data_IF_979172671010
#
_entry.id   IF_979172671010
#
_cell.length_a   1.000
_cell.length_b   1.000
_cell.length_c   1.000
_cell.angle_alpha   90.00
_cell.angle_beta   90.00
_cell.angle_gamma   90.00
#
_symmetry.space_group_name_H-M   'P 1'
#
loop_
_entity.id
_entity.type
_entity.pdbx_description
1 polymer ?
#
# COMPACT_ATOMS: atom_id res chain seq x y z
N UNK A 1 33.66 7.16 14.58
CA UNK A 1 32.19 7.88 14.16
C UNK A 1 30.41 6.62 14.48
N UNK A 2 30.07 7.38 15.02
CA UNK A 2 29.16 6.23 15.41
C UNK A 2 28.43 6.34 13.65
N UNK A 3 27.15 5.30 13.33
CA UNK A 3 26.55 5.48 12.46
C UNK A 3 25.17 6.70 12.80
N UNK A 4 24.30 7.00 11.97
CA UNK A 4 23.44 8.10 12.27
C UNK A 4 22.40 7.24 12.50
N UNK A 5 21.38 7.59 13.20
CA UNK A 5 19.88 7.10 12.94
C UNK A 5 19.11 8.04 12.08
N UNK A 6 18.35 6.94 11.55
CA UNK A 6 17.72 7.10 10.31
C UNK A 6 16.06 6.75 10.40
N UNK A 7 15.08 7.20 10.24
CA UNK A 7 13.84 6.90 10.55
C UNK A 7 12.73 6.70 9.21
N UNK A 8 12.72 5.86 8.62
CA UNK A 8 11.67 5.27 7.72
C UNK A 8 10.15 5.44 7.57
N UNK A 9 9.58 6.09 7.97
CA UNK A 9 8.33 5.90 8.53
C UNK A 9 7.18 6.16 6.76
N UNK A 10 6.42 5.16 7.41
CA UNK A 10 5.37 4.91 6.17
C UNK A 10 4.21 5.04 5.91
N UNK A 11 3.48 5.24 5.16
CA UNK A 11 1.87 5.63 5.06
C UNK A 11 0.87 4.54 5.40
N UNK A 12 -0.20 4.33 5.99
CA UNK A 12 -1.11 3.34 5.92
C UNK A 12 -1.70 3.61 4.33
N UNK A 13 -1.29 2.15 3.56
CA UNK A 13 -1.70 1.70 2.28
C UNK A 13 -2.69 0.60 2.32
N UNK A 14 -3.39 0.63 1.24
CA UNK A 14 -4.18 -0.72 1.00
C UNK A 14 -3.67 -2.18 1.00
N UNK A 15 -2.37 -1.87 0.94
CA UNK A 15 -1.34 -2.78 0.66
C UNK A 15 -0.03 -2.75 1.51
N UNK A 16 1.07 -3.48 0.98
CA UNK A 16 2.72 -3.09 1.74
C UNK A 16 3.41 -2.37 1.11
N UNK A 17 3.03 -1.99 -0.12
CA UNK A 17 4.13 -0.98 -0.92
C UNK A 17 4.77 -0.15 -0.52
N UNK A 18 4.11 1.06 0.28
CA UNK A 18 5.07 1.84 0.77
C UNK A 18 5.70 0.88 2.03
N UNK A 19 5.90 -0.15 2.37
CA UNK A 19 6.95 -0.80 3.39
C UNK A 19 7.66 -1.67 2.38
N UNK A 20 7.19 -2.16 1.88
CA UNK A 20 8.42 -3.00 0.85
C UNK A 20 9.19 -1.95 -0.05
N UNK A 21 8.86 -0.52 -0.37
CA UNK A 21 9.86 0.51 -0.81
C UNK A 21 10.39 1.08 0.80
N UNK A 22 10.29 1.46 1.49
CA UNK A 22 11.06 1.50 2.87
C UNK A 22 11.95 0.37 2.86
N UNK A 23 11.22 -0.91 2.92
CA UNK A 23 12.50 -1.89 3.03
C UNK A 23 13.78 -1.83 1.90
N UNK A 24 13.70 -1.79 0.79
CA UNK A 24 14.48 -1.30 -0.10
C UNK A 24 15.17 0.00 -0.28
N UNK A 25 15.11 0.76 0.69
CA UNK A 25 15.81 2.00 1.13
C UNK A 25 16.51 1.27 2.15
N UNK A 26 15.97 0.88 3.11
CA UNK A 26 16.49 0.30 4.80
C UNK A 26 17.93 -0.11 4.19
N UNK A 27 17.65 -1.72 3.30
CA UNK A 27 18.62 -2.49 2.89
C UNK A 27 19.89 -1.45 2.25
N UNK A 28 20.17 -0.29 1.83
CA UNK A 28 21.18 0.18 1.15
C UNK A 28 21.62 0.98 2.39
N UNK A 29 20.49 1.80 3.28
CA UNK A 29 21.16 2.27 4.17
C UNK A 29 21.53 1.99 5.28
N UNK A 30 21.59 0.75 5.60
CA UNK A 30 22.10 -0.07 6.30
C UNK A 30 24.12 0.15 6.07
N UNK A 31 24.15 0.09 4.91
CA UNK A 31 25.46 0.39 5.08
C UNK A 31 26.42 1.84 6.00
N UNK A 32 25.35 3.06 5.77
CA UNK A 32 26.01 4.16 6.08
C UNK A 32 25.06 4.20 7.37
N UNK A 33 24.06 4.17 7.38
CA UNK A 33 23.22 4.55 8.57
C UNK A 33 22.97 3.86 9.56
N UNK A 34 22.10 3.86 10.80
CA UNK A 34 21.03 2.59 11.78
C UNK A 34 19.61 3.08 10.62
N UNK A 35 19.29 2.47 10.10
CA UNK A 35 17.76 2.27 9.82
C UNK A 35 16.60 1.74 10.81
N UNK A 36 15.59 2.73 11.18
CA UNK A 36 14.86 2.10 11.77
C UNK A 36 13.27 2.42 10.71
N UNK A 37 12.67 1.44 10.64
CA UNK A 37 11.12 1.23 9.83
C UNK A 37 10.06 1.79 10.87
N UNK A 38 9.52 2.38 10.61
CA UNK A 38 7.82 2.61 11.21
C UNK A 38 6.60 2.61 9.93
N UNK A 39 6.06 1.50 10.41
CA UNK A 39 4.93 0.99 9.48
C UNK A 39 3.55 1.39 10.11
N UNK A 40 2.93 1.73 9.33
CA UNK A 40 1.11 1.97 9.64
C UNK A 40 0.61 0.28 9.00
N UNK A 41 1.15 -0.06 8.06
CA UNK A 41 0.57 -1.44 7.52
C UNK A 41 0.95 -2.60 8.55
N UNK A 42 0.40 -3.89 8.67
CA UNK A 42 0.51 -4.67 9.18
C UNK A 42 1.43 -5.50 8.50
N UNK A 43 1.92 -6.73 8.85
CA UNK A 43 2.60 -7.93 8.40
C UNK A 43 3.99 -7.23 7.96
N UNK A 44 4.73 -6.85 9.01
CA UNK A 44 6.13 -6.33 9.64
C UNK A 44 7.03 -6.80 9.58
N UNK A 45 6.36 -8.09 10.29
CA UNK A 45 7.40 -9.51 11.03
C UNK A 45 8.44 -10.13 10.54
N UNK A 46 8.49 -10.05 9.45
CA UNK A 46 9.11 -10.56 8.60
C UNK A 46 10.24 -9.78 7.96
N UNK A 47 10.33 -8.67 8.13
CA UNK A 47 11.25 -7.52 8.15
C UNK A 47 12.41 -7.38 8.71
N UNK A 48 12.12 -7.66 10.34
CA UNK A 48 13.06 -7.40 11.19
C UNK A 48 14.19 -9.10 10.99
N UNK A 49 13.29 -9.97 10.87
CA UNK A 49 14.03 -10.93 10.43
C UNK A 49 15.19 -10.95 9.15
N UNK A 50 14.30 -10.81 7.89
CA UNK A 50 14.99 -10.64 6.69
C UNK A 50 16.08 -9.47 6.70
N UNK A 51 16.05 -8.23 7.56
CA UNK A 51 17.02 -7.26 8.00
C UNK A 51 17.89 -7.11 8.89
N UNK A 52 17.72 -7.32 9.95
CA UNK A 52 17.92 -7.74 11.37
C UNK A 52 18.05 -5.88 11.50
N UNK A 53 17.23 -5.66 11.71
CA UNK A 53 17.01 -3.69 12.02
C UNK A 53 15.55 -3.62 13.08
N UNK A 54 15.53 -2.36 13.42
CA UNK A 54 14.36 -2.01 14.39
C UNK A 54 12.91 -1.99 13.25
N UNK A 55 11.92 -2.36 13.64
CA UNK A 55 10.71 -2.22 12.90
C UNK A 55 9.70 -2.28 13.84
N UNK A 56 9.08 -0.53 13.55
CA UNK A 56 7.75 -0.52 14.73
C UNK A 56 6.36 -0.25 14.18
N UNK A 57 5.42 -0.77 14.80
CA UNK A 57 4.10 -0.78 14.39
C UNK A 57 3.39 0.09 15.16
N UNK A 58 2.69 1.13 14.25
CA UNK A 58 1.95 2.56 14.52
C UNK A 58 0.66 2.19 14.20
N UNK A 59 -0.51 1.61 14.58
CA UNK A 59 -1.85 1.72 13.87
C UNK A 59 -2.70 2.94 13.02
N UNK A 60 -2.82 2.36 11.79
CA UNK A 60 -2.79 3.77 10.78
C UNK A 60 -4.16 4.00 11.19
N UNK A 61 -4.41 5.40 10.82
CA UNK A 61 -5.36 6.01 10.99
C UNK A 61 -7.19 5.41 10.67
N UNK A 62 -7.28 4.93 9.79
CA UNK A 62 -8.02 4.22 9.47
C UNK A 62 -8.38 2.45 10.56
N UNK A 63 -7.61 2.33 11.19
CA UNK A 63 -7.55 1.10 12.22
C UNK A 63 -7.43 1.63 13.68
N UNK A 64 -7.05 2.94 13.97
CA UNK A 64 -6.93 3.93 14.96
C UNK A 64 -8.49 3.64 15.47
N UNK A 65 -9.05 3.07 16.96
CA UNK A 65 -9.95 3.70 17.29
C UNK A 65 -10.25 4.73 17.74
N UNK A 66 -9.77 6.17 16.99
CA UNK A 66 -9.66 7.16 17.96
C UNK A 66 -10.25 8.38 16.88
N UNK A 67 -10.70 9.60 17.02
CA UNK A 67 -10.78 10.59 15.82
C UNK A 67 -9.79 10.89 15.20
N UNK A 68 -9.56 11.17 14.15
CA UNK A 68 -8.26 11.77 13.02
C UNK A 68 -7.47 12.30 13.78
N UNK A 69 -8.20 13.17 14.51
CA UNK A 69 -6.98 14.45 15.19
C UNK A 69 -5.95 14.45 16.44
N UNK A 70 -6.82 13.12 17.32
CA UNK A 70 -6.53 12.44 18.47
C UNK A 70 -5.44 11.69 17.63
N UNK A 71 -5.60 10.94 16.94
CA UNK A 71 -4.64 10.05 16.06
C UNK A 71 -3.61 10.70 15.30
N UNK A 72 -3.81 12.26 14.99
CA UNK A 72 -2.82 13.02 13.94
C UNK A 72 -1.66 13.45 15.36
N UNK A 73 -2.20 13.63 16.71
CA UNK A 73 -1.21 13.63 18.01
C UNK A 73 -0.40 12.66 18.28
N UNK A 74 -1.49 11.62 18.44
CA UNK A 74 -0.91 10.37 18.77
C UNK A 74 0.42 9.74 17.93
N UNK A 75 0.28 10.23 16.20
CA UNK A 75 1.26 9.95 15.78
C UNK A 75 2.03 11.10 15.72
N UNK A 76 1.74 11.83 15.93
CA UNK A 76 3.25 13.19 16.06
C UNK A 76 3.89 12.74 17.62
N UNK A 77 3.25 12.21 18.49
CA UNK A 77 3.88 11.93 19.71
C UNK A 77 4.68 10.88 20.05
N UNK A 78 4.35 9.88 19.06
CA UNK A 78 4.89 8.48 18.85
C UNK A 78 6.50 8.62 18.35
N UNK A 79 6.40 9.69 16.79
CA UNK A 79 7.51 10.08 16.31
C UNK A 79 8.57 11.01 17.53
N UNK A 80 7.90 11.67 17.81
CA UNK A 80 8.78 12.48 18.58
C UNK A 80 9.25 11.61 19.58
N UNK A 81 8.78 10.91 20.52
CA UNK A 81 9.16 10.02 21.41
C UNK A 81 10.52 9.21 21.07
N UNK A 82 10.18 8.24 19.52
CA UNK A 82 11.23 7.71 19.03
C UNK A 82 12.29 8.55 18.45
N UNK A 83 12.20 9.69 17.92
CA UNK A 83 13.24 10.29 17.56
C UNK A 83 13.93 11.28 18.79
N UNK A 84 13.24 11.39 19.40
CA UNK A 84 14.35 11.58 21.56
C UNK A 84 15.17 10.54 21.55
N UNK A 85 14.47 9.16 21.69
CA UNK A 85 14.97 8.07 22.02
C UNK A 85 15.96 7.75 21.33
N UNK A 86 16.00 7.67 20.25
CA UNK A 86 17.18 7.02 19.21
C UNK A 86 18.03 8.19 18.82
N UNK A 87 17.96 9.64 18.91
CA UNK A 87 18.82 10.66 18.54
C UNK A 87 18.57 11.15 16.88
N UNK A 88 17.47 10.52 16.51
CA UNK A 88 17.43 10.33 14.77
C UNK A 88 17.51 11.55 14.58
N UNK A 89 18.22 11.88 13.28
CA UNK A 89 18.24 13.87 12.61
C UNK A 89 17.63 13.56 11.71
N UNK A 90 17.15 12.70 11.19
CA UNK A 90 16.39 12.45 9.71
C UNK A 90 15.34 11.49 9.81
N UNK A 91 13.85 11.84 8.73
CA UNK A 91 13.27 11.11 9.21
C UNK A 91 12.57 11.39 7.59
N UNK A 92 12.23 9.97 7.13
CA UNK A 92 11.87 10.30 5.95
C UNK A 92 10.15 9.82 5.85
N UNK A 93 9.01 9.97 5.26
CA UNK A 93 7.79 10.03 5.09
C UNK A 93 7.22 9.31 3.77
N UNK A 94 7.32 8.47 3.54
CA UNK A 94 6.74 7.25 2.43
C UNK A 94 5.21 7.29 2.25
N UNK A 95 4.27 8.24 1.59
CA UNK A 95 3.11 8.52 1.00
C UNK A 95 2.84 9.54 0.45
N UNK A 96 1.37 8.90 0.19
CA UNK A 96 0.76 9.58 -0.53
C UNK A 96 0.87 11.40 -0.61
N UNK A 97 0.28 11.95 0.80
CA UNK A 97 0.84 12.89 1.49
C UNK A 97 0.95 12.65 2.94
N UNK A 98 2.19 13.56 3.37
CA UNK A 98 2.37 13.63 4.48
C UNK A 98 1.11 13.77 5.35
N UNK A 99 1.38 13.07 6.50
CA UNK A 99 -0.03 13.49 7.79
C UNK A 99 0.21 14.65 8.53
N UNK A 100 -1.02 15.23 9.08
CA UNK A 100 -0.21 16.54 10.23
C UNK A 100 0.37 16.29 11.06
N UNK A 101 0.09 15.23 11.62
CA UNK A 101 1.06 14.13 12.30
C UNK A 101 2.84 14.23 12.17
N UNK A 102 2.95 14.25 11.32
CA UNK A 102 4.46 13.85 10.64
C UNK A 102 4.93 15.61 10.86
N UNK A 103 3.83 16.25 9.83
CA UNK A 103 4.33 17.49 10.17
C UNK A 103 4.76 18.57 11.11
N UNK A 104 3.60 18.00 12.22
CA UNK A 104 3.60 18.51 13.48
C UNK A 104 5.13 18.17 14.68
N UNK A 105 5.57 16.95 14.18
CA UNK A 105 6.41 16.18 14.50
C UNK A 105 7.92 17.01 13.91
N UNK A 106 7.69 17.23 13.08
CA UNK A 106 9.05 18.49 12.87
C UNK A 106 8.95 19.77 13.13
N UNK A 107 7.69 20.18 13.21
CA UNK A 107 7.57 21.74 13.43
C UNK A 107 8.38 21.55 15.50
N UNK A 108 8.14 20.68 16.12
CA UNK A 108 8.06 20.43 17.79
C UNK A 108 9.48 19.86 17.48
N UNK A 109 10.42 19.55 16.65
CA UNK A 109 11.71 19.13 16.51
C UNK A 109 12.54 19.73 15.28
N UNK A 110 13.09 21.20 15.29
CA UNK A 110 13.19 21.92 14.19
C UNK A 110 14.86 21.37 13.87
N UNK A 111 15.49 20.40 14.65
CA UNK A 111 16.64 19.72 13.99
C UNK A 111 16.70 18.80 13.55
N UNK A 112 15.36 17.85 13.14
CA UNK A 112 15.06 16.67 12.65
C UNK A 112 14.67 17.15 10.73
N UNK A 113 15.50 16.59 10.08
CA UNK A 113 15.42 16.74 8.43
C UNK A 113 14.17 15.83 8.29
N UNK A 114 12.81 16.55 7.70
CA UNK A 114 12.01 15.75 7.10
C UNK A 114 11.98 15.90 5.38
N UNK A 115 12.30 14.60 4.89
CA UNK A 115 12.11 14.11 3.64
C UNK A 115 10.71 13.47 3.15
N UNK A 116 10.45 13.89 2.25
CA UNK A 116 9.07 13.19 1.69
C UNK A 116 9.37 12.69 0.39
N UNK A 117 9.55 10.56 0.70
CA UNK A 117 8.82 9.97 -0.38
C UNK A 117 7.98 10.26 -1.29
N UNK A 118 7.63 11.00 -2.31
CA UNK A 118 6.61 11.40 -3.00
C UNK A 118 6.55 10.70 -4.54
N UNK A 119 5.74 8.97 -4.53
CA UNK A 119 5.46 8.79 -5.79
C UNK A 119 4.99 9.33 -6.57
N UNK A 120 5.44 9.21 -7.93
CA UNK A 120 5.17 9.78 -8.88
C UNK A 120 3.95 8.93 -9.68
N UNK A 121 3.15 9.08 -10.89
CA UNK A 121 2.12 8.67 -11.74
C UNK A 121 0.72 8.86 -10.90
N UNK A 122 0.34 9.80 -10.57
CA UNK A 122 -1.00 10.45 -9.64
C UNK A 122 -2.03 9.96 -10.88
N UNK A 123 -3.28 9.76 -10.39
CA UNK A 123 -4.68 10.09 -10.69
C UNK A 123 -4.73 11.98 -11.03
N UNK A 124 -5.39 12.12 -12.46
CA UNK A 124 -5.66 13.54 -12.89
C UNK A 124 -7.06 14.44 -11.46
N UNK A 125 -6.49 14.35 -10.28
CA UNK A 125 -7.37 14.52 -9.03
C UNK A 125 -6.52 15.98 -8.85
N UNK A 126 -6.81 17.40 -8.92
CA UNK A 126 -6.10 17.98 -8.71
C UNK A 126 -6.60 18.61 -6.91
N UNK A 127 -5.24 18.34 -6.10
CA UNK A 127 -5.06 18.81 -4.57
C UNK A 127 -3.85 19.54 -4.59
N UNK A 128 -3.67 20.72 -5.93
CA UNK A 128 -2.49 21.30 -6.08
C UNK A 128 -1.88 22.31 -4.75
N UNK A 129 -2.93 22.68 -4.42
CA UNK A 129 -2.52 23.73 -2.42
C UNK A 129 -2.14 23.32 -1.98
N UNK A 130 -2.38 22.08 -1.06
CA UNK A 130 -2.09 21.30 -0.14
C UNK A 130 -1.17 20.75 -0.62
N UNK A 131 -0.66 20.12 -1.90
CA UNK A 131 0.42 19.88 -1.97
C UNK A 131 1.60 20.69 -2.42
N UNK A 132 1.41 21.63 -2.53
CA UNK A 132 2.62 22.76 -2.67
C UNK A 132 2.86 23.37 -1.35
N UNK A 133 1.57 23.22 -0.56
CA UNK A 133 2.42 24.06 1.17
C UNK A 133 2.91 23.09 1.95
N UNK A 134 2.70 21.83 1.74
CA UNK A 134 3.19 20.49 2.13
C UNK A 134 4.35 20.29 1.83
N UNK A 135 4.75 20.61 0.50
CA UNK A 135 6.26 20.46 -0.38
C UNK A 135 7.34 21.66 0.47
N UNK A 136 6.08 22.94 0.98
CA UNK A 136 7.21 23.69 1.44
C UNK A 136 7.43 23.65 3.07
N UNK A 137 6.65 22.68 3.65
CA UNK A 137 7.09 22.07 4.83
C UNK A 137 8.63 20.87 4.61
N UNK A 138 8.79 20.23 3.82
CA UNK A 138 10.06 19.04 3.93
C UNK A 138 11.49 19.76 3.67
N UNK A 139 12.72 19.09 4.26
CA UNK A 139 13.94 19.50 3.59
C UNK A 139 13.98 19.23 2.44
N UNK A 140 13.61 18.12 2.18
CA UNK A 140 13.87 17.46 0.76
C UNK A 140 12.85 17.05 0.68
N UNK A 141 12.51 16.61 -1.08
CA UNK A 141 11.39 15.76 -1.38
C UNK A 141 11.99 14.45 -2.61
N UNK A 142 12.00 13.91 -2.48
CA UNK A 142 12.57 12.80 -3.43
C UNK A 142 11.71 11.54 -3.95
N UNK A 143 11.23 11.98 -4.89
CA UNK A 143 10.34 11.02 -6.37
C UNK A 143 11.11 9.91 -6.76
N UNK A 144 10.84 8.35 -6.13
CA UNK A 144 11.52 7.51 -6.90
C UNK A 144 10.77 7.23 -7.61
N UNK A 145 11.43 7.24 -8.99
CA UNK A 145 11.14 7.24 -10.41
C UNK A 145 10.44 5.77 -11.13
N UNK A 146 9.44 6.13 -12.28
CA UNK A 146 9.00 4.76 -12.21
C UNK A 146 9.16 4.91 -14.10
N UNK A 147 9.28 3.45 -14.61
CA UNK A 147 9.76 3.15 -15.41
C UNK A 147 8.43 3.75 -16.54
N UNK A 148 7.10 3.86 -16.37
CA UNK A 148 6.06 4.06 -16.77
C UNK A 148 6.01 5.73 -16.73
N UNK A 149 7.24 6.52 -16.44
CA UNK A 149 7.11 7.89 -16.33
C UNK A 149 7.02 8.92 -17.31
N UNK A 150 6.80 8.16 -18.60
CA UNK A 150 6.59 9.04 -20.28
C UNK A 150 4.76 9.24 -19.86
N UNK A 151 3.95 7.87 -19.48
CA UNK A 151 2.73 8.35 -19.24
C UNK A 151 1.90 8.68 -17.51
N UNK A 152 2.43 9.37 -17.38
CA UNK A 152 2.69 10.61 -16.13
C UNK A 152 2.20 11.73 -16.31
N UNK A 153 0.29 11.48 -16.22
CA UNK A 153 -0.47 12.64 -16.65
C UNK A 153 -0.86 13.40 -15.31
N UNK A 154 -0.52 13.21 -14.35
CA UNK A 154 -0.48 13.29 -12.95
C UNK A 154 -0.73 14.74 -12.18
N UNK A 155 -0.86 15.17 -11.41
CA UNK A 155 -0.38 15.95 -10.46
C UNK A 155 0.91 16.93 -10.19
N UNK A 156 1.77 15.81 -10.57
CA UNK A 156 3.13 15.48 -9.79
C UNK A 156 4.33 15.59 -11.15
N UNK A 157 3.52 15.33 -12.85
CA UNK A 157 4.07 14.92 -13.57
C UNK A 157 5.25 16.03 -14.14
N UNK A 158 4.61 17.27 -13.82
CA UNK A 158 5.47 18.64 -14.29
C UNK A 158 5.72 19.60 -13.21
N UNK A 159 5.99 18.88 -12.10
CA UNK A 159 6.63 19.55 -10.48
C UNK A 159 8.48 19.30 -10.64
N UNK A 160 8.84 20.40 -10.34
CA UNK A 160 10.74 20.32 -10.13
C UNK A 160 11.10 20.82 -8.75
N UNK A 161 10.05 20.44 -7.74
CA UNK A 161 10.18 20.24 -6.48
C UNK A 161 11.09 19.21 -6.03
N UNK A 162 10.98 17.96 -6.44
CA UNK A 162 11.72 16.67 -6.38
C UNK A 162 12.72 16.24 -6.70
N UNK A 163 13.76 16.10 -6.23
CA UNK A 163 14.82 15.07 -6.73
C UNK A 163 14.52 13.55 -6.99
N UNK A 164 14.16 13.61 -8.57
CA UNK A 164 14.15 12.29 -9.16
C UNK A 164 15.38 10.97 -8.96
N UNK A 165 14.68 9.92 -8.77
CA UNK A 165 15.88 8.96 -8.63
C UNK A 165 15.35 7.53 -9.47
N UNK A 166 16.35 6.91 -9.59
CA UNK A 166 15.58 5.16 -10.61
C UNK A 166 14.57 4.61 -9.57
N UNK A 167 13.81 3.60 -10.21
CA UNK A 167 12.94 2.86 -9.02
C UNK A 167 13.27 2.65 -8.27
N UNK A 168 13.02 2.06 -6.88
CA UNK A 168 13.28 1.19 -6.06
C UNK A 168 12.32 0.18 -5.98
N UNK A 169 13.34 -0.74 -5.82
CA UNK A 169 13.10 -2.26 -6.05
C UNK A 169 13.70 -3.01 -4.68
N UNK A 170 13.08 -4.04 -4.38
CA UNK A 170 13.54 -5.50 -4.07
C UNK A 170 14.50 -6.28 -4.84
N UNK A 171 13.92 -6.21 -6.11
CA UNK A 171 14.32 -7.17 -6.97
C UNK A 171 16.57 -6.84 -6.77
N UNK A 172 16.96 -7.88 -6.80
CA UNK A 172 18.07 -7.43 -6.75
C UNK A 172 19.07 -8.73 -7.33
N UNK A 173 19.72 -8.84 -8.90
CA UNK A 173 20.32 -10.16 -9.35
C UNK A 173 20.87 -10.31 -8.70
N UNK A 174 22.05 -9.78 -7.92
CA UNK A 174 23.05 -10.57 -6.98
C UNK A 174 22.31 -11.52 -5.87
N UNK A 175 21.48 -11.01 -5.54
CA UNK A 175 20.47 -11.33 -4.58
C UNK A 175 19.49 -12.61 -4.54
N UNK A 176 19.13 -12.72 -5.83
CA UNK A 176 18.29 -13.69 -6.60
C UNK A 176 18.66 -14.99 -6.38
N UNK A 177 17.78 -15.58 -5.84
CA UNK A 177 18.17 -17.10 -6.01
C UNK A 177 17.80 -17.94 -7.31
N UNK A 178 18.71 -19.09 -7.85
CA UNK A 178 18.75 -19.27 -9.40
C UNK A 178 17.43 -20.37 -9.35
N UNK A 179 16.88 -20.39 -10.34
CA UNK A 179 15.60 -20.90 -10.64
C UNK A 179 15.58 -22.69 -9.66
N UNK A 180 16.38 -22.86 -9.73
CA UNK A 180 16.67 -24.46 -8.69
C UNK A 180 16.47 -24.26 -7.05
N UNK A 181 16.88 -23.35 -6.65
CA UNK A 181 17.27 -23.20 -5.48
C UNK A 181 15.88 -22.52 -5.19
N UNK A 182 15.28 -21.17 -5.90
CA UNK A 182 13.93 -20.53 -5.50
C UNK A 182 12.89 -21.52 -5.56
N UNK A 183 12.87 -22.56 -6.39
CA UNK A 183 11.46 -23.77 -6.65
C UNK A 183 11.95 -24.53 -5.17
N UNK A 184 13.16 -25.27 -5.03
CA UNK A 184 13.40 -25.77 -3.67
C UNK A 184 12.61 -25.02 -2.67
N UNK A 185 13.10 -23.24 -2.61
CA UNK A 185 12.40 -22.34 -1.28
C UNK A 185 11.29 -22.62 -1.15
N UNK A 186 10.31 -22.51 -2.13
CA UNK A 186 8.78 -22.32 -2.54
C UNK A 186 8.08 -24.13 -2.40
N UNK A 187 9.35 -24.69 -2.36
CA UNK A 187 8.22 -26.46 -2.17
C UNK A 187 8.08 -26.82 -3.72
N UNK A 188 8.27 -26.00 -5.18
CA UNK A 188 7.70 -26.24 -6.10
C UNK A 188 8.42 -27.58 -6.78
N UNK A 189 7.95 -28.47 -8.00
CA UNK A 189 8.53 -29.26 -8.83
C UNK A 189 8.94 -28.42 -9.62
N UNK A 190 10.50 -28.75 -9.89
CA UNK A 190 12.40 -28.12 -10.29
C UNK A 190 11.41 -28.24 -11.88
N UNK A 191 10.99 -29.59 -12.55
CA UNK A 191 10.72 -29.53 -13.79
C UNK A 191 9.30 -29.50 -14.57
N UNK A 192 8.54 -28.52 -13.77
CA UNK A 192 7.14 -28.52 -14.01
C UNK A 192 6.89 -26.80 -14.15
N UNK A 193 5.76 -26.23 -15.30
CA UNK A 193 5.87 -24.89 -15.28
C UNK A 193 5.36 -24.64 -13.89
N UNK A 194 5.59 -22.97 -13.76
CA UNK A 194 5.41 -22.67 -12.55
C UNK A 194 5.03 -20.97 -12.81
N UNK A 195 3.95 -20.45 -12.09
CA UNK A 195 3.28 -18.83 -12.57
C UNK A 195 2.80 -18.46 -11.31
N UNK A 196 3.20 -17.59 -10.84
CA UNK A 196 2.73 -16.63 -9.82
C UNK A 196 1.70 -15.52 -10.64
N UNK A 197 0.48 -15.74 -9.42
CA UNK A 197 -0.61 -14.65 -9.26
C UNK A 197 -0.39 -13.97 -8.20
N UNK A 198 -0.51 -12.69 -8.36
CA UNK A 198 -0.89 -11.70 -7.21
C UNK A 198 -1.55 -10.48 -7.80
N UNK A 199 -3.03 -10.36 -7.76
CA UNK A 199 -3.63 -9.43 -8.27
C UNK A 199 -4.06 -8.58 -6.93
N UNK A 200 -3.17 -8.67 -5.67
CA UNK A 200 -3.15 -7.76 -4.39
C UNK A 200 -4.35 -8.15 -3.21
N UNK A 201 -4.87 -7.17 -2.61
CA UNK A 201 -6.06 -7.31 -1.98
C UNK A 201 -6.65 -6.40 -1.86
N UNK A 202 -8.07 -6.91 -2.35
CA UNK A 202 -9.19 -5.83 -3.00
C UNK A 202 -11.22 -6.30 -2.42
N UNK A 203 -12.01 -5.76 -3.26
CA UNK A 203 -13.00 -5.94 -2.82
C UNK A 203 -13.10 -6.81 -3.91
N UNK A 204 -14.76 -7.10 -3.97
CA UNK A 204 -15.40 -8.10 -5.13
C UNK A 204 -14.73 -7.93 -6.83
N UNK A 205 -14.27 -6.82 -6.89
CA UNK A 205 -13.82 -6.93 -8.40
C UNK A 205 -12.45 -7.49 -8.78
N UNK A 206 -11.84 -7.48 -7.73
CA UNK A 206 -10.46 -8.40 -7.46
C UNK A 206 -10.68 -9.54 -7.96
N UNK A 207 -11.39 -10.43 -6.87
CA UNK A 207 -12.20 -11.54 -6.93
C UNK A 207 -12.78 -11.99 -8.53
N UNK A 208 -13.38 -11.11 -9.41
CA UNK A 208 -13.41 -11.52 -10.67
C UNK A 208 -12.57 -11.00 -12.00
N UNK A 209 -11.95 -10.30 -11.73
CA UNK A 209 -10.11 -10.31 -12.29
C UNK A 209 -9.38 -12.17 -11.76
N UNK A 210 -9.40 -12.07 -10.75
CA UNK A 210 -8.81 -13.26 -10.01
C UNK A 210 -9.04 -14.69 -10.77
N UNK A 211 -10.49 -14.68 -10.79
CA UNK A 211 -10.97 -15.98 -11.81
C UNK A 211 -11.02 -15.91 -12.96
N UNK A 212 -11.34 -14.53 -14.02
CA UNK A 212 -10.89 -14.36 -15.13
C UNK A 212 -9.08 -15.22 -15.56
N UNK A 213 -8.42 -14.53 -14.63
CA UNK A 213 -7.03 -14.54 -14.84
C UNK A 213 -6.56 -16.22 -14.55
N UNK A 214 -7.03 -16.77 -13.52
CA UNK A 214 -6.90 -18.31 -13.56
C UNK A 214 -7.77 -19.49 -14.18
N UNK A 215 -8.74 -18.73 -15.31
CA UNK A 215 -9.26 -19.33 -16.27
C UNK A 215 -8.41 -19.23 -17.20
N UNK A 216 -7.94 -18.42 -17.89
CA UNK A 216 -6.51 -17.98 -18.55
C UNK A 216 -5.52 -19.25 -18.59
N UNK A 217 -4.89 -19.32 -17.47
CA UNK A 217 -4.24 -21.10 -16.95
C UNK A 217 -4.73 -22.01 -17.52
N UNK A 218 -5.78 -22.34 -17.60
CA UNK A 218 -6.16 -23.78 -17.83
C UNK A 218 -5.87 -24.19 -19.15
N UNK A 219 -5.57 -25.55 -19.55
CA UNK A 219 -4.91 -26.19 -20.45
C UNK A 219 -3.52 -26.26 -20.31
N UNK A 220 -2.89 -25.12 -19.57
CA UNK A 220 -1.39 -25.22 -19.92
C UNK A 220 -0.97 -26.38 -18.79
N UNK A 221 -0.03 -27.51 -19.57
CA UNK A 221 0.09 -28.80 -19.35
C UNK A 221 1.49 -29.03 -17.91
N UNK A 222 0.78 -29.48 -16.81
CA UNK A 222 1.14 -29.70 -15.78
C UNK A 222 1.66 -28.35 -14.91
N UNK A 223 0.81 -27.58 -14.91
CA UNK A 223 1.85 -26.07 -14.72
C UNK A 223 1.12 -26.29 -12.97
N UNK A 224 2.05 -25.43 -12.29
CA UNK A 224 1.99 -25.08 -10.87
C UNK A 224 1.69 -23.53 -10.81
N UNK A 225 0.47 -23.18 -10.16
CA UNK A 225 0.01 -21.46 -10.07
C UNK A 225 0.30 -21.69 -8.63
N UNK A 226 0.68 -20.34 -8.23
CA UNK A 226 1.40 -20.12 -7.12
C UNK A 226 0.71 -18.73 -7.13
N UNK A 227 -0.10 -18.63 -5.89
CA UNK A 227 -0.67 -17.66 -5.33
C UNK A 227 -0.24 -17.32 -3.83
N UNK A 228 -0.40 -15.48 -3.40
CA UNK A 228 -0.06 -15.25 -2.16
C UNK A 228 -0.92 -14.63 -1.12
N UNK A 229 -2.00 -15.14 -1.50
CA UNK A 229 -3.22 -15.21 -1.06
C UNK A 229 -4.24 -16.17 -1.26
N UNK A 230 -4.91 -16.80 -0.15
CA UNK A 230 -6.11 -17.69 -0.49
C UNK A 230 -6.84 -17.44 -1.34
N UNK A 231 -7.57 -17.72 -2.45
CA UNK A 231 -8.20 -17.52 -3.44
C UNK A 231 -9.92 -18.05 -2.98
N UNK A 232 -10.26 -17.38 -2.18
CA UNK A 232 -11.53 -17.15 -1.77
C UNK A 232 -12.30 -16.09 -1.67
N UNK A 233 -13.35 -16.37 -1.83
CA UNK A 233 -14.25 -15.04 -1.52
C UNK A 233 -15.14 -14.49 -0.46
N UNK A 234 -16.19 -13.76 -0.36
CA UNK A 234 -16.22 -13.57 1.15
C UNK A 234 -17.07 -14.57 1.96
N UNK A 235 -17.46 -15.08 1.55
CA UNK A 235 -18.47 -16.15 1.90
C UNK A 235 -17.37 -17.39 1.86
N UNK A 236 -16.23 -17.58 1.58
CA UNK A 236 -15.42 -18.60 1.82
C UNK A 236 -15.57 -18.90 0.78
N UNK A 237 -16.01 -19.18 -0.25
CA UNK A 237 -16.19 -19.96 -1.32
C UNK A 237 -14.95 -19.74 -2.18
N UNK A 238 -14.67 -21.17 -2.93
CA UNK A 238 -12.77 -21.08 -3.50
C UNK A 238 -13.61 -20.54 -4.95
N UNK A 239 -12.37 -19.69 -5.15
CA UNK A 239 -11.77 -18.87 -6.73
C UNK A 239 -11.41 -19.36 -7.67
N UNK A 240 -10.75 -20.69 -7.25
CA UNK A 240 -10.13 -21.31 -8.07
C UNK A 240 -10.87 -22.83 -8.97
N UNK A 241 -10.32 -22.32 -10.13
CA UNK A 241 -11.23 -23.23 -11.63
C UNK A 241 -10.78 -24.50 -11.00
N UNK A 242 -11.67 -25.82 -11.04
CA UNK A 242 -11.04 -27.02 -10.80
C UNK A 242 -9.94 -27.45 -11.96
N UNK A 243 -9.02 -28.50 -11.75
CA UNK A 243 -7.82 -29.36 -12.55
C UNK A 243 -6.74 -28.11 -12.98
N UNK A 244 -7.08 -27.06 -12.05
CA UNK A 244 -5.25 -26.25 -11.09
C UNK A 244 -4.93 -26.68 -10.27
N UNK A 245 -3.40 -26.98 -10.30
CA UNK A 245 -2.73 -27.09 -9.38
C UNK A 245 -2.18 -25.99 -8.05
N UNK A 246 -2.97 -25.37 -7.52
CA UNK A 246 -2.89 -24.32 -6.74
C UNK A 246 -2.42 -24.43 -5.64
N UNK A 247 -1.45 -23.54 -5.14
CA UNK A 247 -0.88 -23.52 -3.76
C UNK A 247 -0.72 -22.30 -3.23
N UNK A 248 -0.77 -21.86 -1.95
CA UNK A 248 -0.23 -20.64 -1.22
C UNK A 248 0.67 -20.64 -0.76
N UNK A 249 1.64 -19.46 -0.93
CA UNK A 249 3.21 -19.84 -0.51
C UNK A 249 3.13 -17.91 0.23
N UNK A 250 3.74 -18.15 1.78
CA UNK A 250 4.06 -16.87 2.20
C UNK A 250 5.62 -16.70 2.16
N UNK A 251 6.32 -15.89 1.26
CA UNK A 251 7.78 -15.32 1.31
C UNK A 251 8.03 -14.15 1.19
N UNK A 252 8.82 -13.54 1.83
CA UNK A 252 9.09 -12.38 1.89
C UNK A 252 11.18 -12.37 1.82
N UNK A 253 11.51 -11.46 1.40
CA UNK A 253 11.14 -10.59 -0.02
C UNK A 253 10.51 -11.86 -1.28
N UNK A 254 9.48 -11.67 -1.66
CA UNK A 254 9.02 -12.35 -3.15
C UNK A 254 10.09 -12.38 -4.25
N UNK A 255 10.39 -11.07 -4.31
CA UNK A 255 11.59 -10.97 -5.30
C UNK A 255 12.58 -11.53 -5.50
N UNK A 256 13.02 -12.12 -4.68
CA UNK A 256 14.50 -13.16 -4.12
C UNK A 256 13.97 -14.22 -5.12
N UNK A 257 12.65 -14.54 -4.66
CA UNK A 257 12.16 -16.22 -5.72
C UNK A 257 11.78 -16.01 -6.98
N UNK A 258 11.67 -14.66 -7.79
CA UNK A 258 11.32 -14.62 -9.01
C UNK A 258 11.62 -15.66 -10.15
N UNK A 259 12.29 -15.73 -10.40
CA UNK A 259 13.46 -17.08 -11.00
C UNK A 259 12.66 -18.52 -10.73
N UNK A 260 11.66 -18.58 -9.76
CA UNK A 260 11.15 -19.54 -9.43
C UNK A 260 10.12 -20.21 -11.02
N UNK A 261 9.83 -18.94 -11.47
CA UNK A 261 8.43 -18.75 -12.18
C UNK A 261 8.81 -18.52 -13.35
N UNK A 262 7.82 -19.28 -14.34
CA UNK A 262 7.79 -19.26 -16.19
C UNK A 262 7.32 -18.13 -16.69
N UNK A 263 6.20 -17.34 -15.91
CA UNK A 263 5.46 -15.98 -15.82
C UNK A 263 4.54 -15.41 -14.73
N UNK A 264 4.28 -14.71 -14.59
CA UNK A 264 3.49 -13.69 -13.93
C UNK A 264 2.29 -13.05 -13.98
N UNK A 265 1.51 -13.24 -13.51
CA UNK A 265 0.26 -12.14 -13.48
C UNK A 265 -0.21 -11.62 -12.55
N UNK A 266 -0.11 -10.30 -12.57
CA UNK A 266 0.32 -9.35 -11.45
C UNK A 266 -0.51 -8.15 -11.22
N UNK A 267 -1.08 -7.42 -10.71
CA UNK A 267 -1.87 -6.23 -10.56
C UNK A 267 -0.43 -5.28 -11.00
N UNK A 268 -0.71 -4.36 -11.22
CA UNK A 268 -0.01 -3.08 -11.84
C UNK A 268 0.62 -2.10 -10.60
N UNK A 269 0.57 -3.19 -9.76
CA UNK A 269 1.74 -1.84 -8.47
C UNK A 269 2.37 -1.74 -8.67
N UNK A 270 3.20 -0.56 -8.12
CA UNK A 270 4.58 -0.06 -8.00
C UNK A 270 5.94 -1.20 -8.05
N UNK A 271 5.73 -1.56 -6.91
CA UNK A 271 6.51 -2.73 -6.41
C UNK A 271 6.70 -4.19 -7.45
N UNK A 272 5.54 -4.80 -7.64
CA UNK A 272 5.29 -5.69 -8.77
C UNK A 272 5.86 -5.39 -10.09
N UNK A 273 5.37 -4.33 -10.30
CA UNK A 273 5.92 -3.73 -11.83
C UNK A 273 7.73 -3.49 -11.30
N UNK A 274 8.01 -3.34 -10.58
CA UNK A 274 9.08 -2.84 -10.89
C UNK A 274 10.51 -3.86 -10.15
N UNK A 275 9.60 -4.79 -9.83
CA UNK A 275 10.52 -6.43 -9.34
C UNK A 275 10.34 -7.40 -10.70
N UNK A 276 9.11 -7.41 -11.23
CA UNK A 276 8.89 -8.56 -11.78
C UNK A 276 9.59 -8.24 -13.25
N UNK A 277 9.68 -7.25 -13.74
CA UNK A 277 10.43 -6.86 -15.05
C UNK A 277 11.45 -6.47 -15.15
N UNK A 278 12.83 -6.17 -14.00
CA UNK A 278 13.93 -6.42 -14.05
C UNK A 278 14.14 -7.83 -13.75
N UNK A 279 13.16 -8.80 -13.11
CA UNK A 279 13.67 -10.02 -13.09
C UNK A 279 13.31 -10.94 -14.79
N UNK A 280 13.24 -9.90 -15.46
CA UNK A 280 13.03 -10.42 -16.42
C UNK A 280 11.48 -11.92 -16.71
N UNK A 281 10.77 -11.90 -15.47
CA UNK A 281 9.39 -13.00 -15.75
C UNK A 281 8.58 -12.30 -16.22
N UNK A 282 8.18 -12.85 -17.32
CA UNK A 282 7.33 -12.73 -18.27
C UNK A 282 5.63 -12.43 -17.89
N UNK A 283 5.57 -11.06 -18.13
CA UNK A 283 4.12 -10.90 -17.25
C UNK A 283 3.00 -10.06 -17.83
N UNK A 284 1.77 -10.75 -17.36
CA UNK A 284 0.23 -10.33 -17.65
C UNK A 284 0.14 -8.82 -16.38
N UNK A 285 0.05 -7.81 -16.97
CA UNK A 285 -0.30 -6.52 -15.58
C UNK A 285 -1.49 -6.08 -15.93
N UNK A 286 -2.59 -6.15 -14.69
CA UNK A 286 -3.91 -6.21 -14.85
C UNK A 286 -4.08 -5.09 -13.33
N UNK A 287 -4.50 -3.93 -13.66
CA UNK A 287 -4.73 -2.61 -13.21
C UNK A 287 -5.59 -2.87 -12.40
N UNK A 288 -6.06 -2.19 -10.90
CA UNK A 288 -6.36 -2.43 -9.79
C UNK A 288 -7.01 -0.78 -9.85
N UNK A 289 -8.39 -0.35 -9.52
CA UNK A 289 -8.49 1.24 -9.55
C UNK A 289 -8.06 1.83 -8.26
N UNK A 290 -7.42 2.54 -8.49
CA UNK A 290 -6.88 3.15 -6.75
C UNK A 290 -7.15 4.51 -7.03
N UNK A 291 -7.49 5.14 -5.71
CA UNK A 291 -7.90 6.54 -5.55
C UNK A 291 -6.22 7.74 -6.33
N UNK A 292 -5.33 6.98 -5.83
CA UNK A 292 -4.53 8.01 -6.46
C UNK A 292 -3.16 7.16 -7.49
N UNK A 293 -2.71 6.19 -7.35
CA UNK A 293 -1.95 5.37 -8.36
C UNK A 293 -2.88 5.04 -9.80
N UNK A 294 -1.74 5.40 -10.43
CA UNK A 294 -2.45 5.19 -12.30
C UNK A 294 -1.62 3.95 -12.68
N UNK A 295 -2.32 2.91 -11.68
CA UNK A 295 -2.13 1.42 -12.77
C UNK A 295 -2.28 1.57 -13.85
N UNK A 296 -2.99 1.75 -14.61
CA UNK A 296 -3.14 1.62 -15.98
C UNK A 296 -2.13 2.22 -16.88
N UNK A 297 -1.89 3.41 -16.01
CA UNK A 297 -0.61 3.98 -17.49
C UNK A 297 0.33 2.91 -17.49
N UNK A 298 1.09 2.65 -15.97
CA UNK A 298 2.10 1.60 -16.15
C UNK A 298 1.51 -0.12 -16.85
N UNK A 299 0.43 -0.28 -16.98
CA UNK A 299 0.22 -1.38 -17.84
C UNK A 299 0.18 -1.00 -19.36
N UNK A 300 -0.22 -0.06 -19.34
CA UNK A 300 -0.34 0.11 -21.21
C UNK A 300 0.99 0.98 -21.70
N UNK A 301 2.31 1.42 -20.64
CA UNK A 301 3.34 1.60 -21.04
C UNK A 301 4.39 0.36 -21.46
N UNK A 302 4.04 -0.60 -20.23
CA UNK A 302 4.71 -1.86 -20.26
C UNK A 302 4.35 -2.57 -22.07
N UNK A 303 3.15 -2.77 -21.99
CA UNK A 303 2.42 -3.55 -23.07
C UNK A 303 2.57 -2.56 -24.02
N UNK A 304 2.87 -1.39 -24.91
CA UNK A 304 3.43 -0.63 -25.63
C UNK A 304 4.45 -0.84 -25.83
N UNK A 305 5.14 -0.63 -25.08
CA UNK A 305 6.72 -0.74 -25.06
C UNK A 305 7.76 -2.62 -25.44
N UNK A 306 6.31 -3.64 -25.55
CA UNK A 306 6.59 -4.95 -25.42
C UNK A 306 7.31 -5.57 -24.12
N UNK A 307 7.37 -5.11 -23.23
CA UNK A 307 7.93 -5.20 -21.84
C UNK A 307 6.50 -6.25 -20.94
N UNK A 308 5.65 -6.13 -21.30
CA UNK A 308 4.55 -6.90 -20.72
C UNK A 308 3.09 -7.42 -21.40
N UNK A 309 2.41 -7.83 -21.20
CA UNK A 309 1.34 -8.56 -21.81
C UNK A 309 0.29 -6.96 -20.87
N UNK A 310 -0.58 -6.65 -21.24
CA UNK A 310 -2.10 -5.46 -20.99
C UNK A 310 -3.59 -6.79 -20.82
N UNK A 311 -3.60 -6.89 -19.45
CA UNK A 311 -4.92 -7.25 -19.29
C UNK A 311 -6.12 -5.89 -19.50
N UNK A 312 -7.14 -6.07 -20.30
CA UNK A 312 -7.90 -5.03 -20.13
C UNK A 312 -8.64 -5.25 -18.73
N UNK A 313 -8.31 -4.11 -17.26
CA UNK A 313 -9.42 -4.28 -16.17
C UNK A 313 -10.50 -4.40 -16.14
N UNK A 314 -11.46 -3.71 -17.36
CA UNK A 314 -12.55 -3.43 -17.93
C UNK A 314 -13.76 -4.70 -18.39
N UNK A 315 -12.15 -5.78 -18.94
CA UNK A 315 -13.02 -6.62 -19.56
C UNK A 315 -12.44 -8.00 -19.13
N UNK A 316 -13.48 -8.80 -18.60
CA UNK A 316 -12.85 -10.07 -18.20
C UNK A 316 -12.13 -11.19 -19.09
N UNK A 317 -13.55 -11.31 -19.96
CA UNK A 317 -12.62 -12.14 -21.60
C UNK A 317 -11.10 -11.33 -22.04
N UNK A 318 -11.08 -10.22 -21.67
CA UNK A 318 -9.43 -9.70 -22.14
C UNK A 318 -8.59 -10.05 -21.34
N UNK A 319 -8.99 -10.08 -19.89
CA UNK A 319 -8.15 -10.72 -18.98
C UNK A 319 -7.38 -12.10 -19.29
N UNK A 320 -8.73 -13.06 -19.48
CA UNK A 320 -8.50 -14.70 -19.64
C UNK A 320 -7.62 -14.52 -21.21
N UNK A 321 -8.02 -13.86 -22.37
CA UNK A 321 -7.26 -14.14 -23.48
C UNK A 321 -5.64 -13.68 -23.15
N UNK A 322 -5.68 -12.50 -22.61
CA UNK A 322 -4.35 -11.98 -22.47
C UNK A 322 -3.38 -12.98 -21.43
N UNK A 323 -4.01 -13.39 -20.41
CA UNK A 323 -3.27 -14.68 -19.59
C UNK A 323 -3.12 -15.65 -20.53
N UNK A 324 -3.81 -16.59 -21.47
CA UNK A 324 -3.56 -17.29 -21.94
C UNK A 324 -2.37 -17.38 -23.02
N UNK A 325 -1.95 -15.81 -23.48
CA UNK A 325 -0.86 -15.79 -23.84
C UNK A 325 0.45 -16.32 -23.46
N UNK A 326 0.38 -16.24 -22.15
CA UNK A 326 1.79 -17.31 -21.38
C UNK A 326 1.96 -18.16 -21.53
N UNK A 327 0.87 -19.27 -22.43
CA UNK A 327 0.92 -20.32 -21.97
C UNK A 327 1.99 -20.86 -23.26
N UNK A 328 2.01 -20.19 -24.40
CA UNK A 328 3.18 -19.68 -25.65
C UNK A 328 4.14 -19.61 -24.89
N UNK A 329 5.75 -20.49 -25.44
CA UNK A 329 6.71 -20.12 -24.97
C UNK A 329 7.65 -19.02 -25.61
N UNK A 330 6.96 -19.39 -27.16
CA UNK A 330 7.74 -17.55 -27.76
C UNK A 330 7.49 -16.54 -27.41
N UNK A 331 6.23 -16.19 -26.83
CA UNK A 331 5.75 -14.84 -26.62
C UNK A 331 6.49 -14.75 -25.13
N UNK A 332 6.73 -15.80 -23.98
CA UNK A 332 7.45 -15.74 -22.79
C UNK A 332 9.17 -15.45 -22.91
N UNK A 333 9.56 -15.95 -24.26
CA UNK A 333 10.63 -15.72 -24.50
C UNK A 333 11.02 -14.26 -24.76
N UNK A 334 10.04 -14.09 -25.52
CA UNK A 334 10.02 -12.10 -26.42
C UNK A 334 10.38 -11.31 -25.53
N UNK A 335 8.95 -11.56 -24.42
CA UNK A 335 8.61 -10.90 -23.06
C UNK A 335 9.90 -10.66 -22.06
N UNK A 336 10.85 -11.66 -22.21
CA UNK A 336 11.84 -11.93 -20.93
C UNK A 336 13.36 -11.11 -21.55
N UNK A 337 12.99 -11.64 -23.05
CA UNK A 337 14.54 -10.94 -23.89
C UNK A 337 14.42 -9.30 -24.03
N UNK A 338 13.12 -9.18 -23.79
CA UNK A 338 12.73 -7.32 -24.20
C UNK A 338 13.05 -6.71 -22.73
N UNK A 339 12.60 -7.31 -21.22
CA UNK A 339 12.88 -6.46 -20.62
C UNK A 339 14.23 -6.36 -20.22
N UNK A 340 15.57 -7.46 -20.81
CA UNK A 340 16.91 -7.08 -20.64
C UNK A 340 17.60 -5.83 -21.11
N UNK A 341 16.14 -5.34 -21.80
CA UNK A 341 16.55 -3.72 -21.66
C UNK A 341 16.56 -3.04 -20.99
N UNK A 342 15.60 -3.29 -19.91
CA UNK A 342 15.29 -2.51 -18.90
C UNK A 342 16.77 -1.41 -18.14
N UNK A 343 16.59 -0.32 -17.57
CA UNK A 343 18.61 0.17 -16.66
C UNK A 343 17.91 -0.30 -15.43
N UNK A 344 18.82 -0.71 -14.54
CA UNK A 344 18.74 -1.46 -13.16
C UNK A 344 18.24 -0.22 -12.64
N UNK A 345 17.52 -0.82 -11.18
CA UNK A 345 16.66 -0.12 -10.43
C UNK A 345 18.03 0.22 -9.00
N UNK A 346 17.93 1.34 -9.59
CA UNK A 346 19.41 2.03 -8.17
C UNK A 346 18.32 2.90 -7.07
N UNK A 347 17.03 2.86 -7.66
CA UNK A 347 16.25 4.20 -6.32
C UNK A 347 17.12 3.93 -4.96
N UNK A 348 17.04 3.10 -4.56
CA UNK A 348 17.29 2.47 -3.03
C UNK A 348 18.26 2.93 -2.17
N UNK A 349 19.44 3.20 -3.67
CA UNK A 349 20.81 3.58 -2.94
C UNK A 349 20.81 4.91 -3.29
N UNK A 350 20.27 5.15 -4.23
CA UNK A 350 20.22 7.19 -4.29
C UNK A 350 19.09 7.44 -3.53
N UNK A 351 19.02 7.24 -3.06
CA UNK A 351 17.65 8.07 -1.88
C UNK A 351 18.33 7.35 -0.17
N UNK A 352 19.00 6.35 -0.13
CA UNK A 352 19.73 6.04 1.05
C UNK A 352 20.53 6.99 1.21
N UNK A 353 21.90 7.09 -0.30
CA UNK A 353 22.90 8.24 -0.66
C UNK A 353 22.14 9.57 0.13
N UNK A 354 21.23 10.19 -0.39
CA UNK A 354 20.29 11.68 -0.13
C UNK A 354 20.14 11.77 1.27
N UNK A 355 19.32 10.66 2.40
CA UNK A 355 19.24 10.20 3.55
C UNK A 355 20.38 10.70 4.73
N UNK A 356 21.32 10.25 3.66
CA UNK A 356 23.01 9.77 4.38
C UNK A 356 23.15 11.75 4.68
N UNK A 357 23.23 11.69 3.76
CA UNK A 357 23.70 13.19 3.64
C UNK A 357 23.55 14.31 4.19
N UNK A 358 21.96 14.16 4.37
CA UNK A 358 21.18 15.04 4.85
C UNK A 358 21.17 15.04 6.62
N UNK A 359 21.57 13.51 6.76
CA UNK A 359 21.84 13.14 8.46
C UNK A 359 23.36 13.79 8.87
N UNK A 360 24.74 14.24 8.33
CA UNK A 360 25.31 14.48 8.17
C UNK A 360 25.75 16.07 8.27
N UNK A 361 24.76 16.45 7.74
CA UNK A 361 24.76 18.22 7.62
C UNK A 361 24.69 18.63 9.14
N UNK A 362 24.81 20.05 8.67
CA UNK A 362 25.24 20.73 10.47
C UNK A 362 23.56 21.08 10.60
N UNK A 363 22.86 22.00 9.53
CA UNK A 363 21.59 22.20 9.76
C UNK A 363 20.78 21.76 8.90
N UNK A 364 19.63 21.73 9.70
CA UNK A 364 17.99 21.48 8.66
C UNK A 364 17.36 22.92 8.55
N UNK A 365 16.23 22.69 7.68
CA UNK A 365 15.60 23.68 7.57
C UNK A 365 14.84 24.12 8.35
N UNK A 366 14.50 25.20 8.77
CA UNK A 366 13.55 25.40 9.69
C UNK A 366 12.18 25.62 9.28
N UNK A 367 11.62 24.98 9.88
CA UNK A 367 10.07 24.81 9.29
C UNK A 367 9.21 26.16 9.61
N UNK A 368 8.74 27.36 8.09
CA UNK A 368 7.89 28.22 8.49
C UNK A 368 6.50 28.09 8.86
N UNK A 369 6.68 28.97 10.18
CA UNK A 369 5.59 29.01 11.19
C UNK A 369 4.30 29.46 10.12
N UNK A 370 4.67 30.67 9.23
CA UNK A 370 3.65 30.73 8.43
C UNK A 370 3.10 30.02 7.52
N UNK A 371 3.92 29.23 6.92
CA UNK A 371 3.46 28.01 6.00
C UNK A 371 2.58 27.34 7.31
N UNK A 372 3.01 26.69 8.36
CA UNK A 372 2.54 25.67 8.92
C UNK A 372 1.40 25.95 9.79
N UNK A 373 0.60 27.65 9.85
CA UNK A 373 -0.44 28.28 9.98
C UNK A 373 -1.39 28.04 8.56
N UNK A 374 -0.63 28.40 8.01
CA UNK A 374 -1.77 28.24 7.01
C UNK A 374 -1.95 26.88 6.22
N UNK A 375 -1.18 26.00 6.66
CA UNK A 375 -2.10 24.94 6.52
C UNK A 375 -2.74 24.14 7.64
N UNK A 376 -2.71 24.66 9.00
CA UNK A 376 -3.72 23.98 9.85
C UNK A 376 -5.03 24.87 9.47
N UNK A 377 -4.52 25.91 8.91
CA UNK A 377 -6.03 27.09 8.81
C UNK A 377 -7.08 25.97 7.80
N UNK A 378 -6.31 25.76 6.25
CA UNK A 378 -6.30 25.03 5.67
C UNK A 378 -7.12 23.26 5.67
N UNK A 379 -6.39 22.93 7.01
CA UNK A 379 -7.51 21.60 7.72
C UNK A 379 -8.66 21.75 7.97
N UNK A 380 -8.48 22.95 8.95
CA UNK A 380 -9.33 23.62 9.71
C UNK A 380 -10.73 23.41 8.52
N UNK A 381 -10.25 24.50 7.75
CA UNK A 381 -11.21 24.60 6.43
C UNK A 381 -12.00 23.44 5.97
N UNK A 382 -10.94 22.66 5.40
CA UNK A 382 -11.49 21.41 4.57
C UNK A 382 -11.93 20.12 5.37
N UNK A 383 -12.01 20.53 6.82
CA UNK A 383 -12.43 19.83 7.98
C UNK A 383 -13.77 20.19 8.45
N UNK A 384 -14.28 21.91 8.13
CA UNK A 384 -15.47 22.47 7.92
C UNK A 384 -16.76 21.80 7.51
N UNK A 385 -15.52 22.35 6.06
CA UNK A 385 -16.43 21.68 4.68
C UNK A 385 -16.61 20.21 4.58
N UNK A 386 -16.32 19.42 5.21
CA UNK A 386 -16.42 17.76 5.05
C UNK A 386 -17.49 17.56 6.40
N UNK A 387 -17.52 18.14 7.48
CA UNK A 387 -18.66 18.27 8.62
C UNK A 387 -19.77 19.32 7.94
N UNK A 388 -19.81 19.73 6.87
CA UNK A 388 -21.44 20.63 6.62
C UNK A 388 -21.49 19.90 5.79
N UNK A 389 -20.91 19.64 4.68
CA UNK A 389 -21.27 18.21 3.58
C UNK A 389 -21.94 16.97 3.96
N UNK A 390 -21.31 16.64 5.10
CA UNK A 390 -21.91 15.48 6.09
C UNK A 390 -22.96 15.42 6.93
N UNK A 391 -23.10 16.84 7.53
CA UNK A 391 -24.17 16.98 8.08
C UNK A 391 -25.77 17.51 7.64
N UNK A 392 -24.94 18.21 5.92
CA UNK A 392 -26.09 18.39 5.21
C UNK A 392 -26.59 17.21 4.75
N UNK A 393 -25.22 16.60 3.98
CA UNK A 393 -26.03 15.25 3.18
C UNK A 393 -26.85 14.11 4.42
N UNK A 394 -26.35 14.06 6.02
CA UNK A 394 -27.02 13.47 6.72
C UNK A 394 -28.61 13.80 6.77
N UNK A 395 -29.07 15.22 7.05
CA UNK A 395 -30.15 15.99 6.90
C UNK A 395 -30.87 15.57 5.63
N UNK A 396 -30.33 15.90 4.79
CA UNK A 396 -30.91 14.86 3.29
C UNK A 396 -31.14 13.75 3.17
N UNK A 397 -30.43 13.03 3.91
CA UNK A 397 -30.20 11.83 3.77
C UNK A 397 -31.81 11.13 4.58
N UNK A 398 -31.42 11.73 5.53
CA UNK A 398 -33.31 11.45 6.40
C UNK A 398 -34.63 11.84 5.92
N UNK A 399 -34.42 13.06 5.02
CA UNK A 399 -34.99 13.55 3.88
C UNK A 399 -35.33 12.89 2.47
N UNK A 400 -34.37 12.21 1.91
CA UNK A 400 -34.34 11.37 0.96
C UNK A 400 -34.26 9.42 1.49
N UNK A 401 -34.25 9.59 2.60
CA UNK A 401 -34.46 7.65 3.08
C UNK A 401 -36.29 7.73 3.05
N UNK A 402 -37.38 8.72 2.78
CA UNK A 402 -38.96 8.98 2.37
C UNK A 402 -38.79 8.98 0.50
N UNK A 403 -37.81 9.06 0.01
CA UNK A 403 -38.01 9.17 -1.31
C UNK A 403 -37.00 8.38 -1.92
N UNK A 404 -36.06 7.44 -1.98
CA UNK A 404 -35.20 6.54 -2.26
C UNK A 404 -34.11 6.06 -1.36
N UNK A 405 -34.86 5.02 -0.91
CA UNK A 405 -34.13 3.88 0.45
C UNK A 405 -32.98 3.24 0.08
N UNK A 406 -32.83 3.41 -1.66
CA UNK A 406 -31.74 2.78 -2.17
C UNK A 406 -30.27 3.79 -2.32
N UNK A 407 -30.22 4.71 -2.26
CA UNK A 407 -29.24 5.83 -2.41
C UNK A 407 -28.51 6.07 -0.73
N UNK A 408 -29.71 6.32 0.05
CA UNK A 408 -28.93 6.19 1.82
C UNK A 408 -28.11 4.75 1.92
N UNK A 409 -28.39 3.31 1.75
CA UNK A 409 -28.05 1.89 1.66
C UNK A 409 -26.20 2.52 0.76
N UNK A 410 -26.28 2.89 -0.36
CA UNK A 410 -25.43 3.62 -0.85
C UNK A 410 -24.23 3.75 -0.48
N UNK A 411 -24.60 5.12 0.21
CA UNK A 411 -23.85 6.39 0.92
C UNK A 411 -23.25 5.63 2.02
N UNK A 412 -24.18 4.64 2.72
CA UNK A 412 -23.90 3.90 4.16
C UNK A 412 -22.90 2.65 3.83
N UNK A 413 -22.78 2.51 2.34
CA UNK A 413 -22.06 1.41 2.21
C UNK A 413 -20.83 2.51 1.85
N UNK A 414 -20.18 3.71 1.64
CA UNK A 414 -19.31 3.98 1.34
C UNK A 414 -18.76 4.80 2.14
N UNK A 415 -18.68 4.91 3.91
CA UNK A 415 -18.71 5.29 4.96
C UNK A 415 -17.49 4.06 5.52
N UNK A 416 -16.30 4.78 5.59
CA UNK A 416 -15.61 4.17 5.68
C UNK A 416 -15.79 3.07 6.80
N UNK A 417 -15.18 1.77 7.31
CA UNK A 417 -15.66 0.63 8.06
C UNK A 417 -15.61 1.37 9.39
N UNK A 418 -16.62 0.93 10.50
CA UNK A 418 -16.71 1.55 11.62
C UNK A 418 -15.76 0.92 12.93
N UNK A 419 -14.79 0.63 12.40
CA UNK A 419 -13.58 0.61 12.96
C UNK A 419 -12.20 1.60 12.60
N UNK A 420 -12.94 2.44 11.42
CA UNK A 420 -12.10 3.71 11.28
C UNK A 420 -12.07 4.58 12.27
N UNK A 421 -10.73 5.67 11.75
CA UNK A 421 -10.58 6.59 12.71
C UNK A 421 -11.88 7.33 13.17
N UNK A 422 -12.90 7.44 12.69
CA UNK A 422 -14.05 8.27 12.67
C UNK A 422 -15.26 7.75 13.59
N UNK A 423 -14.91 6.34 14.10
CA UNK A 423 -15.68 5.56 14.94
C UNK A 423 -15.79 6.12 16.34
N UNK A 424 -16.39 6.21 16.97
CA UNK A 424 -16.46 6.79 18.91
C UNK A 424 -17.08 5.40 19.21
N UNK A 425 -16.35 5.94 20.69
CA UNK A 425 -16.88 4.54 21.33
C UNK A 425 -18.49 4.28 21.47
N UNK A 426 -19.05 5.53 21.46
CA UNK A 426 -20.44 5.63 21.35
C UNK A 426 -21.31 4.97 20.15
N UNK A 427 -20.56 5.13 19.35
CA UNK A 427 -21.16 4.31 18.13
C UNK A 427 -20.47 2.51 17.98
N UNK A 428 -19.59 2.61 18.13
CA UNK A 428 -19.14 1.06 18.59
C UNK A 428 -20.15 0.52 19.90
N UNK A 429 -20.25 0.83 20.94
CA UNK A 429 -21.65 0.43 21.51
C UNK A 429 -22.64 -0.17 21.30
N UNK A 430 -23.51 0.38 20.64
CA UNK A 430 -24.59 -0.42 19.75
C UNK A 430 -24.12 -1.90 18.81
N UNK A 431 -22.58 -1.50 18.30
CA UNK A 431 -22.25 -2.46 17.25
C UNK A 431 -21.94 -4.05 17.74
N UNK A 432 -20.97 -3.43 19.06
CA UNK A 432 -20.32 -5.19 19.80
C UNK A 432 -21.86 -5.82 20.33
N UNK A 433 -22.77 -5.19 21.14
CA UNK A 433 -24.08 -5.67 21.32
C UNK A 433 -24.84 -6.41 20.35
N UNK A 434 -25.23 -5.78 19.25
CA UNK A 434 -26.19 -6.78 18.23
C UNK A 434 -25.43 -6.97 17.13
N UNK A 435 -25.22 -8.73 16.79
CA UNK A 435 -24.72 -8.94 15.84
C UNK A 435 -25.15 -9.07 14.64
N UNK A 436 -26.12 -8.56 14.70
CA UNK A 436 -27.25 -7.96 13.58
C UNK A 436 -26.55 -6.93 13.21
N UNK A 437 -26.45 -5.97 13.80
CA UNK A 437 -26.07 -4.69 13.08
C UNK A 437 -24.82 -4.41 13.17
N UNK A 438 -23.79 -5.43 13.91
CA UNK A 438 -22.32 -5.39 13.68
C UNK A 438 -22.23 -5.89 12.02
N UNK A 439 -23.26 -6.78 11.88
CA UNK A 439 -22.84 -7.69 10.54
C UNK A 439 -23.63 -6.69 9.32
N UNK A 440 -24.89 -6.10 9.26
CA UNK A 440 -25.16 -5.30 8.55
C UNK A 440 -24.13 -3.85 8.75
N UNK A 441 -23.50 -3.70 9.27
CA UNK A 441 -22.54 -2.56 8.98
C UNK A 441 -21.01 -2.90 8.16
N UNK A 442 -20.87 -4.26 8.63
CA UNK A 442 -19.57 -4.55 7.55
C UNK A 442 -20.36 -5.81 7.16
N UNK A 443 -21.15 -5.80 6.57
CA UNK A 443 -21.63 -6.89 5.65
C UNK A 443 -20.66 -7.24 4.60
N UNK A 444 -20.50 -8.20 4.21
CA UNK A 444 -19.69 -8.54 3.29
C UNK A 444 -17.90 -9.05 4.05
N UNK A 445 -18.13 -8.71 5.49
CA UNK A 445 -16.55 -9.45 6.03
C UNK A 445 -17.14 -10.89 6.37
N UNK A 446 -16.28 -11.76 6.21
CA UNK A 446 -15.83 -12.83 6.69
C UNK A 446 -16.26 -13.08 8.16
N UNK A 447 -17.07 -14.50 8.97
CA UNK A 447 -16.85 -14.59 10.15
C UNK A 447 -15.59 -14.31 11.26
N UNK A 448 -14.73 -14.94 10.24
CA UNK A 448 -13.06 -14.87 11.09
C UNK A 448 -12.98 -13.12 11.35
N UNK A 449 -13.35 -12.45 9.99
CA UNK A 449 -12.98 -10.97 10.68
C UNK A 449 -14.13 -10.53 11.31
N UNK A 450 -15.07 -10.74 11.39
CA UNK A 450 -16.40 -10.24 12.69
C UNK A 450 -15.40 -10.71 14.05
N UNK A 451 -15.61 -11.93 13.91
CA UNK A 451 -14.76 -12.51 15.10
C UNK A 451 -13.45 -11.59 15.86
N UNK A 452 -12.42 -11.47 14.96
CA UNK A 452 -11.46 -10.60 15.46
C UNK A 452 -11.64 -9.52 15.27
N UNK A 453 -12.34 -8.41 14.63
CA UNK A 453 -13.24 -7.19 15.06
C UNK A 453 -13.57 -7.04 16.99
N UNK A 454 -14.25 -7.57 16.65
CA UNK A 454 -15.01 -8.42 18.07
C UNK A 454 -14.02 -7.89 19.39
N UNK A 455 -13.01 -8.96 19.16
CA UNK A 455 -12.27 -9.60 19.79
C UNK A 455 -11.23 -8.36 20.13
N UNK A 456 -10.85 -7.53 18.97
CA UNK A 456 -9.97 -6.17 19.60
C UNK A 456 -10.80 -5.22 19.69
N UNK A 457 -12.05 -5.31 19.62
CA UNK A 457 -12.62 -4.07 20.01
C UNK A 457 -12.85 -3.96 21.77
N UNK A 458 -13.29 -5.86 22.14
CA UNK A 458 -13.14 -6.05 23.30
C UNK A 458 -12.34 -5.61 24.28
N UNK A 459 -10.71 -5.85 23.57
CA UNK A 459 -9.03 -5.53 24.37
C UNK A 459 -8.85 -4.39 24.09
N UNK A 460 -9.58 -3.56 23.23
CA UNK A 460 -9.34 -2.08 23.36
C UNK A 460 -10.41 -0.84 23.92
N UNK A 461 -11.76 -1.67 24.41
CA UNK A 461 -12.89 -1.11 25.20
C UNK A 461 -12.86 -1.80 26.30
N UNK A 462 -12.45 -3.00 26.52
CA UNK A 462 -12.99 -3.83 27.52
C UNK A 462 -14.28 -3.47 28.83
N UNK A 463 -14.24 -2.22 29.49
CA UNK A 463 -15.03 -1.57 29.74
C UNK A 463 -16.52 -1.60 29.59
N UNK A 464 -16.36 -1.10 28.13
CA UNK A 464 -17.23 -0.85 27.18
C UNK A 464 -17.97 -2.09 26.53
N UNK A 465 -17.42 -3.07 26.10
CA UNK A 465 -18.14 -4.43 27.00
C UNK A 465 -19.25 -4.81 27.78
N UNK A 466 -18.67 -4.65 28.81
CA UNK A 466 -19.21 -4.51 30.07
C UNK A 466 -20.12 -3.99 30.17
N UNK A 467 -20.05 -2.63 30.04
CA UNK A 467 -21.48 -1.51 29.95
C UNK A 467 -22.67 -2.12 28.87
N UNK A 468 -21.92 -2.59 27.45
CA UNK A 468 -22.96 -2.60 26.30
C UNK A 468 -23.63 -4.07 26.66
N UNK A 469 -22.85 -5.30 27.89
CA UNK A 469 -23.77 -6.28 28.16
C UNK A 469 -24.51 -6.04 29.28
N UNK A 470 -23.90 -5.17 30.34
CA UNK A 470 -25.34 -4.96 30.84
C UNK A 470 -26.49 -3.46 30.80
N UNK A 471 -25.82 -2.72 29.75
CA UNK A 471 -27.19 -2.12 28.96
C UNK A 471 -28.04 -2.33 28.24
N UNK A 472 -29.16 -2.83 28.64
CA UNK A 472 -30.39 -3.43 27.44
C UNK A 472 -30.47 -1.79 26.56
N UNK A 473 -29.98 -1.88 25.32
CA UNK A 473 -29.92 -0.98 24.26
C UNK A 473 -31.50 -1.17 23.96
N UNK A 474 -32.60 -0.48 24.76
CA UNK A 474 -33.97 -0.48 24.05
C UNK A 474 -33.87 0.45 23.03
N UNK A 475 -33.56 -0.15 21.94
CA UNK A 475 -34.36 0.60 20.57
C UNK A 475 -36.08 -0.36 20.03
#
# INVERSE_FOLDING_TARGET
MTKPTIILATSNGVGMGHLVRATGIAIELKKYANPIIISMAGGIAEIPDYLGIRVEYIPGRDRAWMPREKWDNYLRDRLMALVDETGATVMSFDGVVPYPGVIAAKFSHPKLALVWVRRGLWQKKPQRFVLRMQSKMMDHIVEPGDMARAYDFGPTASRTDATLTSPVSLFREDEALSRDEARKALGLNLNRPAVLVQLGTGDSDVNEKLTAALSGLIGWKDLQVILTKEPIDKDGKSLAPEGLDIRVVRHFPLARVLHAFDAGVSATGYNGFHENLPACLPTVFISNIRGTDDQESRAQWGHDFGFAIRGNQADLHDITAAVRKLQDPDVRAKLAAKCKELPATTGGAEIAKILFELATREEPKRPSWLTYKRLKVQEHINRGKRHLVYTVLRRFALIYRLINPYIVVNHVKQEPPIWGSQTTAKELHPLIKSDARFEHLISGASDQYIARRKAIAEEAYGHLTEVINTKKISR
#
